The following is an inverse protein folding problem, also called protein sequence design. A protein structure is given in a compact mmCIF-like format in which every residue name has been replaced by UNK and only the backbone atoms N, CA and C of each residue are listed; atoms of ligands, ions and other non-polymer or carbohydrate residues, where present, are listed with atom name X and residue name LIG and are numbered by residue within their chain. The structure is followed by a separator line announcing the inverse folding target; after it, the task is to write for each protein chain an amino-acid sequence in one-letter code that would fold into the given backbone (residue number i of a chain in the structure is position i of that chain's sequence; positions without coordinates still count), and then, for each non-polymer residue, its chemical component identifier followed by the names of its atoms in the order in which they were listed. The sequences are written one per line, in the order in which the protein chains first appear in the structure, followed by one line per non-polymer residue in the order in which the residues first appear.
data_IF_946671489641
#
_entry.id   IF_946671489641
#
_cell.length_a   1.000
_cell.length_b   1.000
_cell.length_c   1.000
_cell.angle_alpha   90.00
_cell.angle_beta   90.00
_cell.angle_gamma   90.00
#
_symmetry.space_group_name_H-M   'P 1'
#
loop_
_entity.id
_entity.type
_entity.pdbx_description
1 polymer ?
#
# COMPACT_ATOMS: atom_id res chain seq x y z
N UNK A 1 21.63 -9.39 -17.75
CA UNK A 1 21.62 -10.19 -16.55
C UNK A 1 20.71 -11.01 -16.39
N UNK A 2 20.44 -11.87 -17.26
CA UNK A 2 19.16 -12.85 -17.64
C UNK A 2 19.14 -13.99 -17.09
N UNK A 3 20.32 -14.81 -17.64
CA UNK A 3 20.43 -16.00 -17.83
C UNK A 3 20.74 -16.82 -16.63
N UNK A 4 20.00 -17.87 -16.13
CA UNK A 4 20.15 -18.31 -15.04
C UNK A 4 21.24 -19.14 -14.80
N UNK A 5 22.09 -19.42 -13.72
CA UNK A 5 22.98 -20.44 -13.67
C UNK A 5 22.89 -21.62 -13.90
N UNK A 6 23.63 -22.82 -14.44
CA UNK A 6 23.45 -24.25 -15.41
C UNK A 6 23.15 -25.01 -13.62
N UNK A 7 22.26 -25.64 -13.94
CA UNK A 7 21.67 -26.62 -12.68
C UNK A 7 20.98 -26.12 -11.37
N UNK A 8 20.57 -24.04 -11.89
CA UNK A 8 19.67 -23.86 -10.86
C UNK A 8 18.18 -24.40 -11.41
N UNK A 9 16.92 -24.04 -10.84
CA UNK A 9 15.75 -24.22 -11.37
C UNK A 9 15.54 -23.08 -10.14
N UNK A 10 14.88 -21.72 -10.74
CA UNK A 10 13.77 -21.14 -9.48
C UNK A 10 12.47 -21.47 -9.67
N UNK A 11 12.10 -21.38 -8.44
CA UNK A 11 10.51 -21.94 -7.59
C UNK A 11 10.03 -20.75 -8.54
N UNK A 12 8.92 -21.56 -9.21
CA UNK A 12 7.46 -20.05 -9.32
C UNK A 12 7.15 -19.87 -8.20
N UNK A 13 7.08 -18.33 -9.17
CA UNK A 13 6.35 -17.68 -7.59
C UNK A 13 5.12 -18.00 -7.82
N UNK A 14 3.97 -18.08 -6.45
CA UNK A 14 2.79 -18.16 -6.43
C UNK A 14 2.37 -16.60 -6.55
N UNK A 15 1.39 -16.62 -6.96
CA UNK A 15 -0.07 -15.40 -7.83
C UNK A 15 -0.47 -15.27 -6.11
N UNK A 16 -0.09 -13.83 -5.67
CA UNK A 16 -1.02 -13.32 -4.62
C UNK A 16 -2.39 -12.82 -4.56
N UNK A 17 -2.93 -13.30 -3.91
CA UNK A 17 -4.89 -12.90 -3.71
C UNK A 17 -4.92 -11.62 -3.35
N UNK A 18 -5.16 -10.90 -4.72
CA UNK A 18 -5.57 -9.37 -3.47
C UNK A 18 -6.66 -9.58 -2.53
N UNK A 19 -6.07 -8.60 -1.39
CA UNK A 19 -7.18 -8.66 -0.07
C UNK A 19 -7.55 -7.65 -0.39
N UNK A 20 -9.39 -7.96 -0.37
CA UNK A 20 -10.32 -6.75 -0.44
C UNK A 20 -9.48 -5.94 0.60
N UNK A 21 -9.65 -4.41 0.57
CA UNK A 21 -9.74 -3.58 1.13
C UNK A 21 -10.74 -2.21 0.72
N UNK A 22 -10.87 -1.02 1.72
CA UNK A 22 -11.74 0.45 1.66
C UNK A 22 -10.63 1.31 1.87
N UNK A 23 -11.11 2.12 1.40
CA UNK A 23 -10.09 3.95 1.59
C UNK A 23 -11.27 4.93 1.68
N UNK A 24 -11.19 5.78 2.77
CA UNK A 24 -11.84 7.36 2.99
C UNK A 24 -11.28 8.17 2.56
N UNK A 25 -11.80 9.08 1.56
CA UNK A 25 -11.20 10.37 0.77
C UNK A 25 -11.85 11.27 1.92
N UNK A 26 -11.39 11.69 2.37
CA UNK A 26 -12.30 12.73 3.53
C UNK A 26 -11.34 14.53 3.01
N UNK A 27 -12.68 15.13 2.61
CA UNK A 27 -12.08 16.36 2.28
C UNK A 27 -13.38 17.50 2.99
N UNK A 28 -12.34 18.76 3.29
CA UNK A 28 -13.10 20.03 3.62
C UNK A 28 -12.99 21.49 2.81
N UNK A 29 -13.94 21.89 1.98
CA UNK A 29 -13.91 23.43 2.15
C UNK A 29 -13.39 24.29 3.46
N UNK A 30 -11.71 24.76 2.84
CA UNK A 30 -10.85 25.98 3.34
C UNK A 30 -10.77 27.05 2.59
N UNK A 31 -11.56 27.92 3.15
CA UNK A 31 -12.23 29.43 2.00
C UNK A 31 -12.16 29.11 0.25
N UNK A 32 -11.67 29.74 -0.45
CA UNK A 32 -11.61 29.48 -2.00
C UNK A 32 -11.10 27.69 -2.07
N UNK A 33 -10.49 27.38 -1.16
CA UNK A 33 -9.82 25.77 -1.66
C UNK A 33 -10.11 24.69 -1.03
N UNK A 34 -9.70 23.69 -1.21
CA UNK A 34 -10.16 22.17 -0.41
C UNK A 34 -9.15 21.55 0.06
N UNK A 35 -9.25 21.25 1.22
CA UNK A 35 -8.49 20.16 2.20
C UNK A 35 -8.87 18.55 1.84
N UNK A 36 -7.31 17.70 2.03
CA UNK A 36 -7.65 16.40 2.34
C UNK A 36 -7.31 16.06 3.32
N UNK A 37 -7.58 14.73 4.14
CA UNK A 37 -7.23 14.34 5.23
C UNK A 37 -6.10 13.18 4.65
N UNK A 38 -4.80 12.92 4.69
CA UNK A 38 -4.15 12.31 5.08
C UNK A 38 -3.65 11.49 6.34
N UNK A 39 -2.79 10.62 6.62
CA UNK A 39 -2.76 9.53 7.95
C UNK A 39 -1.21 9.44 7.57
N UNK A 40 -0.48 10.08 8.41
CA UNK A 40 0.87 9.76 8.42
C UNK A 40 1.08 7.87 9.19
N UNK A 41 1.95 6.88 8.42
CA UNK A 41 1.69 5.82 9.13
C UNK A 41 2.90 5.55 10.36
N UNK A 42 2.57 5.05 11.41
CA UNK A 42 3.60 4.94 11.83
C UNK A 42 4.82 4.08 11.77
N UNK A 43 5.73 4.26 12.38
CA UNK A 43 7.46 3.48 11.72
C UNK A 43 7.16 2.04 12.43
N UNK A 44 6.59 1.69 13.04
CA UNK A 44 6.52 0.16 13.77
C UNK A 44 5.30 -0.66 13.16
N UNK A 45 4.37 0.21 11.80
CA UNK A 45 3.54 -1.05 11.09
C UNK A 45 4.49 -1.80 10.06
N UNK A 46 3.81 -3.53 9.83
CA UNK A 46 4.82 -3.94 8.79
C UNK A 46 4.58 -4.06 7.59
N UNK A 47 3.85 -2.70 6.92
CA UNK A 47 3.60 -2.62 5.67
C UNK A 47 4.17 -1.09 5.29
N UNK A 48 4.90 -0.37 4.35
CA UNK A 48 4.86 1.49 4.31
C UNK A 48 4.92 1.86 5.55
N UNK A 49 6.00 1.67 6.61
CA UNK A 49 6.10 2.37 7.57
C UNK A 49 6.84 3.71 6.70
N UNK A 50 6.25 4.85 7.87
CA UNK A 50 6.51 6.10 7.20
C UNK A 50 6.15 6.75 5.99
N UNK A 51 4.96 6.04 5.38
CA UNK A 51 4.10 6.68 4.55
C UNK A 51 2.87 7.78 4.62
N UNK A 52 2.54 8.33 3.68
CA UNK A 52 1.21 8.83 3.68
C UNK A 52 0.25 8.30 2.83
N UNK A 53 -1.06 8.24 3.89
CA UNK A 53 -1.90 7.10 3.25
C UNK A 53 -3.16 8.21 3.25
N UNK A 54 -4.58 7.45 2.67
CA UNK A 54 -5.91 7.80 3.16
C UNK A 54 -6.23 6.87 3.82
N UNK A 55 -7.18 7.19 4.90
CA UNK A 55 -7.44 6.47 5.83
C UNK A 55 -8.05 5.52 5.74
N UNK A 56 -7.95 4.22 6.12
CA UNK A 56 -8.38 2.70 5.28
C UNK A 56 -7.85 1.56 5.72
N UNK A 57 -7.80 0.22 5.36
CA UNK A 57 -7.63 -1.12 5.61
C UNK A 57 -8.27 -1.62 4.84
N UNK A 58 -8.20 -3.24 5.20
CA UNK A 58 -8.36 -4.61 4.48
C UNK A 58 -9.66 -4.69 5.06
N UNK A 59 -10.93 -5.39 4.48
CA UNK A 59 -11.96 -5.25 4.69
C UNK A 59 -12.11 -6.84 5.43
N UNK A 60 -12.42 -7.35 6.57
CA UNK A 60 -12.45 -8.43 7.30
C UNK A 60 -13.99 -9.15 7.68
#
# INVERSE_FOLDING_TARGET
MTELPEGVVLPTGSVAEPRPSAAAVLSRGYGEGLEILLCHRVSEVPAFPDFWAFPGGGIS
#
